data_IF_524708140797
#
_entry.id   IF_524708140797
#
_cell.length_a   1.000
_cell.length_b   1.000
_cell.length_c   1.000
_cell.angle_alpha   90.00
_cell.angle_beta   90.00
_cell.angle_gamma   90.00
#
_symmetry.space_group_name_H-M   'P 1'
#
loop_
_entity.id
_entity.type
_entity.pdbx_description
1 polymer ?
#
# COMPACT_ATOMS: atom_id res chain seq x y z
N UNK A 1 -29.40 15.54 12.14
CA UNK A 1 -28.80 14.23 11.67
C UNK A 1 -27.33 15.28 10.44
N UNK A 2 -26.30 14.44 11.12
CA UNK A 2 -25.17 15.02 10.41
C UNK A 2 -24.98 13.72 9.98
N UNK A 3 -25.19 13.58 8.39
CA UNK A 3 -24.94 12.04 7.57
C UNK A 3 -23.84 12.17 7.00
N UNK A 4 -23.33 11.50 7.93
CA UNK A 4 -21.87 10.83 7.38
C UNK A 4 -22.14 10.41 5.74
N UNK A 5 -21.41 11.18 5.10
CA UNK A 5 -21.04 10.91 3.52
C UNK A 5 -19.83 9.64 3.87
N UNK A 6 -20.56 8.56 3.20
CA UNK A 6 -19.18 7.76 2.85
C UNK A 6 -18.37 7.72 1.90
N UNK A 7 -17.48 8.41 2.42
CA UNK A 7 -16.12 8.54 1.61
C UNK A 7 -15.76 7.56 0.53
N UNK A 8 -16.17 7.55 -0.73
CA UNK A 8 -15.80 6.61 -1.86
C UNK A 8 -14.40 6.37 -1.81
N UNK A 9 -13.88 5.29 -2.35
CA UNK A 9 -12.44 5.37 -2.57
C UNK A 9 -11.63 6.43 -3.92
N UNK A 10 -10.93 7.10 -4.07
CA UNK A 10 -10.85 7.79 -5.36
C UNK A 10 -10.30 6.56 -6.63
N UNK A 11 -11.34 6.94 -7.47
CA UNK A 11 -11.17 6.10 -8.86
C UNK A 11 -10.20 6.63 -9.46
N UNK A 12 -9.36 5.54 -10.57
CA UNK A 12 -8.38 5.75 -10.83
C UNK A 12 -8.66 5.36 -12.50
N UNK A 13 -8.71 5.84 -13.63
CA UNK A 13 -8.56 5.44 -15.56
C UNK A 13 -6.93 5.27 -15.32
N UNK A 14 -6.51 4.43 -15.76
CA UNK A 14 -4.90 3.68 -16.78
C UNK A 14 -5.34 4.14 -18.34
N UNK A 15 -4.68 4.51 -19.00
CA UNK A 15 -4.69 4.32 -20.26
C UNK A 15 -2.79 4.68 -20.49
N UNK A 16 -2.61 3.00 -21.05
CA UNK A 16 -1.44 2.72 -21.52
C UNK A 16 -1.18 2.17 -22.61
N UNK A 17 -0.22 2.07 -23.84
CA UNK A 17 -0.28 1.11 -25.15
C UNK A 17 1.01 -0.14 -24.74
N UNK A 18 1.36 -0.36 -23.68
CA UNK A 18 2.55 -1.25 -23.11
C UNK A 18 1.37 -2.24 -21.96
N UNK A 19 1.18 -3.67 -22.74
CA UNK A 19 0.07 -4.08 -22.14
C UNK A 19 0.82 -4.77 -20.61
N UNK A 20 2.33 -5.14 -20.13
CA UNK A 20 2.38 -5.49 -19.50
C UNK A 20 2.97 -4.22 -18.16
N UNK A 21 3.01 -2.83 -18.38
CA UNK A 21 2.80 -1.68 -17.65
C UNK A 21 1.79 -1.98 -17.18
N UNK A 22 0.52 -1.36 -18.05
CA UNK A 22 -0.81 -1.67 -17.52
C UNK A 22 -1.26 -2.80 -16.86
N UNK A 23 -0.78 -3.79 -16.86
CA UNK A 23 -1.43 -4.51 -15.76
C UNK A 23 -0.31 -4.64 -14.77
N UNK A 24 0.85 -4.07 -14.83
CA UNK A 24 1.34 -3.99 -13.02
C UNK A 24 0.99 -2.44 -12.68
N UNK A 25 0.44 -1.50 -12.82
CA UNK A 25 0.06 -0.29 -12.63
C UNK A 25 -1.48 -0.40 -12.20
N UNK A 26 -2.30 -1.13 -13.00
CA UNK A 26 -3.50 -1.87 -12.43
C UNK A 26 -3.28 -3.03 -11.15
N UNK A 27 -2.40 -3.57 -11.07
CA UNK A 27 -2.48 -4.11 -10.09
C UNK A 27 -1.61 -3.09 -8.98
N UNK A 28 -1.01 -2.16 -8.83
CA UNK A 28 -0.50 -1.23 -7.98
C UNK A 28 -1.75 -0.53 -7.43
N UNK A 29 -2.52 0.01 -8.52
CA UNK A 29 -3.47 1.15 -7.88
C UNK A 29 -4.38 0.11 -7.09
N UNK A 30 -5.08 -1.53 -7.43
CA UNK A 30 -5.87 -1.54 -7.17
C UNK A 30 -5.44 -2.33 -5.00
N UNK A 31 -3.77 -2.81 -5.23
CA UNK A 31 -3.13 -2.87 -4.10
C UNK A 31 -3.06 -2.06 -3.07
N UNK A 32 -3.21 -0.68 -3.26
CA UNK A 32 -2.94 0.18 -2.52
C UNK A 32 -4.87 0.90 -2.26
N UNK A 33 -5.67 0.12 -2.50
CA UNK A 33 -7.11 0.56 -2.20
C UNK A 33 -7.76 1.72 -3.04
N UNK A 34 -7.24 1.84 -3.99
CA UNK A 34 -7.75 2.96 -4.90
C UNK A 34 -8.75 1.89 -5.69
N UNK A 35 -9.80 2.58 -6.28
CA UNK A 35 -10.82 2.21 -7.46
C UNK A 35 -10.54 2.18 -8.82
N UNK A 36 -9.99 1.03 -9.66
CA UNK A 36 -9.42 1.25 -10.84
C UNK A 36 -11.33 1.34 -11.36
N UNK A 37 -11.21 1.99 -12.06
CA UNK A 37 -12.67 2.44 -13.21
C UNK A 37 -12.93 2.42 -14.47
N UNK A 38 -11.55 2.31 -15.01
CA UNK A 38 -11.01 2.07 -16.43
C UNK A 38 -9.26 1.73 -16.55
N UNK A 39 -9.28 0.42 -17.37
CA UNK A 39 -7.69 -0.02 -17.94
C UNK A 39 -7.76 -0.07 -19.01
N UNK A 40 -7.28 0.37 -20.09
CA UNK A 40 -7.68 0.74 -21.44
C UNK A 40 -6.10 0.79 -21.68
N UNK A 41 -5.99 0.58 -23.08
CA UNK A 41 -5.06 0.69 -24.19
C UNK A 41 -5.92 1.95 -25.09
N UNK A 42 -4.72 2.91 -25.76
CA UNK A 42 -5.41 4.01 -26.44
C UNK A 42 -6.17 3.55 -27.81
N UNK A 43 -5.57 2.88 -28.17
CA UNK A 43 -6.73 2.02 -29.49
C UNK A 43 -7.66 1.37 -29.38
N UNK A 44 -8.40 0.88 -28.00
CA UNK A 44 -9.78 0.59 -27.01
C UNK A 44 -10.45 1.57 -26.49
N UNK A 45 -9.67 2.94 -26.20
CA UNK A 45 -10.52 3.81 -25.46
C UNK A 45 -11.30 4.81 -26.70
N UNK A 46 -12.63 4.39 -26.92
CA UNK A 46 -13.66 5.43 -27.27
C UNK A 46 -14.04 6.14 -27.37
N UNK A 47 -14.72 6.97 -27.92
CA UNK A 47 -15.57 8.13 -26.81
C UNK A 47 -16.38 7.75 -26.05
N UNK A 48 -17.14 6.51 -26.45
CA UNK A 48 -18.70 5.98 -25.50
C UNK A 48 -17.50 5.20 -24.32
N UNK A 49 -16.62 4.45 -24.32
CA UNK A 49 -15.72 4.02 -22.84
C UNK A 49 -15.24 5.47 -22.25
N UNK A 50 -14.97 6.16 -22.87
CA UNK A 50 -14.37 7.73 -22.01
C UNK A 50 -15.46 8.08 -21.45
N UNK A 51 -16.36 8.90 -22.26
CA UNK A 51 -17.06 9.20 -21.55
C UNK A 51 -18.35 8.14 -20.56
N UNK A 52 -18.29 6.79 -20.48
CA UNK A 52 -19.17 5.91 -19.27
C UNK A 52 -18.38 6.14 -18.24
N UNK A 53 -16.68 6.57 -17.61
CA UNK A 53 -16.32 6.54 -16.43
C UNK A 53 -15.87 8.15 -16.01
N UNK A 54 -16.38 8.07 -14.61
CA UNK A 54 -15.62 8.93 -14.15
C UNK A 54 -14.61 9.24 -12.69
N UNK A 55 -13.55 9.20 -13.10
CA UNK A 55 -12.53 8.76 -12.83
C UNK A 55 -12.19 10.13 -11.83
N UNK A 56 -11.56 10.52 -10.96
CA UNK A 56 -10.84 10.82 -9.87
C UNK A 56 -9.15 11.51 -10.39
N UNK A 57 -8.83 10.76 -11.01
CA UNK A 57 -7.21 11.00 -12.12
C UNK A 57 -7.12 9.82 -12.89
N UNK A 58 -6.70 10.36 -13.81
CA UNK A 58 -6.03 9.41 -14.87
C UNK A 58 -4.57 9.13 -15.06
N UNK A 59 -4.43 8.36 -15.24
CA UNK A 59 -2.71 7.68 -15.65
C UNK A 59 -2.29 7.27 -16.62
N UNK A 60 -1.94 7.95 -17.43
CA UNK A 60 -1.33 8.06 -18.87
C UNK A 60 0.17 7.88 -19.33
N UNK A 61 0.12 6.95 -19.81
CA UNK A 61 1.75 6.28 -20.20
C UNK A 61 1.64 5.65 -21.23
N UNK A 62 2.04 6.22 -22.25
CA UNK A 62 2.34 6.06 -23.66
C UNK A 62 3.34 6.20 -23.96
N UNK A 63 4.16 5.26 -25.02
CA UNK A 63 5.50 5.25 -25.31
C UNK A 63 5.33 6.65 -26.66
N UNK A 64 4.28 5.81 -27.61
CA UNK A 64 3.84 6.68 -28.61
C UNK A 64 2.73 8.20 -28.17
N UNK A 65 3.11 9.42 -28.56
CA UNK A 65 2.06 10.52 -28.52
C UNK A 65 0.86 10.49 -28.80
N UNK A 66 -0.57 10.36 -28.56
CA UNK A 66 -1.58 10.61 -29.29
C UNK A 66 -2.30 11.79 -29.09
N UNK A 67 -1.82 12.40 -29.71
CA UNK A 67 -1.89 14.28 -29.10
C UNK A 67 -3.93 13.80 -28.98
N UNK A 68 -4.66 13.30 -29.73
CA UNK A 68 -6.27 13.78 -30.01
C UNK A 68 -6.39 12.72 -28.09
N UNK A 69 -5.80 11.84 -27.84
CA UNK A 69 -6.07 11.05 -26.47
C UNK A 69 -5.74 11.87 -25.87
N UNK A 70 -4.65 12.86 -25.45
CA UNK A 70 -4.05 13.45 -24.66
C UNK A 70 -5.16 14.48 -24.43
N UNK A 71 -5.18 15.49 -25.36
CA UNK A 71 -6.05 16.71 -25.46
C UNK A 71 -7.30 16.25 -24.93
N UNK A 72 -8.37 15.05 -24.96
CA UNK A 72 -9.46 14.78 -24.63
C UNK A 72 -9.03 14.43 -23.20
N UNK A 73 -8.39 13.96 -22.59
CA UNK A 73 -8.32 13.41 -21.33
C UNK A 73 -7.67 15.06 -20.54
N UNK A 74 -6.99 15.82 -21.26
CA UNK A 74 -6.48 17.13 -20.26
C UNK A 74 -7.80 17.97 -20.52
N UNK A 75 -8.67 18.01 -21.16
CA UNK A 75 -9.88 19.00 -21.59
C UNK A 75 -10.95 17.91 -20.81
N UNK A 76 -11.35 17.65 -19.78
CA UNK A 76 -11.70 16.37 -19.10
C UNK A 76 -11.66 17.15 -18.00
N UNK A 77 -10.57 18.15 -17.30
CA UNK A 77 -10.39 18.70 -16.49
C UNK A 77 -10.34 18.04 -15.38
N UNK A 78 -9.88 16.91 -15.23
CA UNK A 78 -9.23 15.52 -14.69
C UNK A 78 -7.99 15.48 -14.32
N UNK A 79 -7.56 15.59 -12.95
CA UNK A 79 -5.85 15.89 -12.67
C UNK A 79 -5.38 14.73 -13.59
N UNK A 80 -3.94 14.54 -14.34
CA UNK A 80 -3.56 13.94 -15.32
C UNK A 80 -2.43 13.41 -14.81
N UNK A 81 -1.94 11.84 -14.24
CA UNK A 81 -0.18 11.54 -13.60
C UNK A 81 0.22 11.06 -15.36
N UNK A 82 1.83 11.65 -15.39
CA UNK A 82 2.39 11.31 -16.88
C UNK A 82 3.61 10.70 -16.22
N UNK A 83 4.45 10.39 -16.76
CA UNK A 83 5.70 9.84 -16.81
C UNK A 83 5.84 9.23 -15.24
N UNK A 84 5.53 7.98 -15.17
CA UNK A 84 5.47 6.69 -14.23
C UNK A 84 6.89 6.10 -14.76
N UNK A 85 7.92 5.62 -13.86
CA UNK A 85 8.72 4.58 -14.60
C UNK A 85 8.09 3.27 -15.02
N UNK A 86 8.66 2.92 -15.79
CA UNK A 86 8.33 1.42 -16.77
C UNK A 86 8.71 0.82 -15.11
N UNK A 87 7.74 -0.53 -15.23
CA UNK A 87 7.39 -1.12 -14.35
C UNK A 87 8.08 -2.45 -13.98
N UNK A 88 9.36 -2.59 -12.76
CA UNK A 88 10.83 -3.59 -13.54
C UNK A 88 9.65 -4.70 -13.10
N UNK A 89 10.22 -6.11 -13.66
CA UNK A 89 9.85 -7.38 -13.05
C UNK A 89 9.09 -7.69 -12.03
N UNK A 90 7.97 -8.37 -11.47
CA UNK A 90 7.32 -8.76 -10.37
C UNK A 90 8.41 -9.40 -9.39
N UNK A 91 8.61 -9.72 -8.17
CA UNK A 91 9.90 -10.14 -7.35
C UNK A 91 10.83 -9.63 -7.38
N UNK A 92 11.09 -8.83 -8.25
CA UNK A 92 12.55 -7.99 -7.71
C UNK A 92 12.11 -6.97 -6.88
N UNK A 93 13.49 -6.72 -6.17
CA UNK A 93 13.87 -5.63 -5.24
C UNK A 93 13.49 -4.42 -5.11
N UNK A 94 13.11 -4.43 -6.95
CA UNK A 94 12.98 -2.62 -7.61
C UNK A 94 11.42 -2.51 -7.71
N UNK A 95 10.98 -3.94 -7.82
CA UNK A 95 8.90 -3.40 -7.78
C UNK A 95 8.09 -2.98 -6.97
N UNK A 96 8.74 -3.39 -5.90
CA UNK A 96 7.93 -2.75 -4.20
C UNK A 96 8.25 -0.99 -3.96
N UNK A 97 9.68 -0.77 -4.41
CA UNK A 97 10.35 0.53 -4.88
C UNK A 97 9.48 1.31 -5.83
N UNK A 98 8.90 0.70 -6.96
CA UNK A 98 8.06 1.72 -8.41
C UNK A 98 6.53 1.26 -7.88
N UNK A 99 6.10 0.59 -7.14
CA UNK A 99 4.89 0.82 -6.04
C UNK A 99 4.73 1.84 -5.17
N UNK A 100 5.45 1.80 -4.46
CA UNK A 100 5.67 2.91 -3.74
C UNK A 100 5.89 4.50 -4.24
N UNK A 101 6.68 4.53 -4.86
CA UNK A 101 6.20 5.60 -5.79
C UNK A 101 5.01 6.07 -6.95
N UNK A 102 4.74 5.02 -7.29
CA UNK A 102 3.05 5.42 -7.72
C UNK A 102 1.98 5.53 -7.11
N UNK A 103 2.27 5.17 -5.69
CA UNK A 103 1.58 5.20 -4.65
C UNK A 103 1.75 6.94 -4.23
N UNK A 104 2.81 6.98 -3.79
CA UNK A 104 3.11 8.46 -3.63
C UNK A 104 2.60 9.58 -4.39
N UNK A 105 2.72 9.55 -5.91
CA UNK A 105 2.01 9.86 -7.13
C UNK A 105 0.54 10.58 -6.60
N UNK A 106 -0.29 9.11 -6.74
CA UNK A 106 -2.04 9.06 -6.49
C UNK A 106 -1.86 9.97 -5.17
N UNK A 107 -1.30 9.54 -4.22
CA UNK A 107 -1.59 10.17 -2.98
C UNK A 107 -1.42 11.82 -2.96
N UNK A 108 -0.73 11.67 -3.63
CA UNK A 108 -0.48 13.89 -3.68
C UNK A 108 -1.58 14.51 -4.51
N UNK A 109 -2.26 13.43 -5.48
CA UNK A 109 -2.99 14.12 -6.51
C UNK A 109 -4.93 13.79 -5.68
N UNK A 110 -4.60 12.89 -5.32
CA UNK A 110 -6.20 12.23 -5.12
C UNK A 110 -6.18 12.03 -3.48
N UNK A 111 -5.55 11.94 -3.02
CA UNK A 111 -5.62 11.87 -1.29
C UNK A 111 -5.46 10.15 -1.32
N UNK A 112 -5.46 9.75 0.23
CA UNK A 112 -5.35 8.68 0.82
C UNK A 112 -6.56 7.43 0.31
N UNK A 113 -7.20 7.04 -0.52
CA UNK A 113 -8.12 5.81 -0.84
C UNK A 113 -8.50 5.54 0.92
N UNK A 114 -9.78 5.36 1.09
CA UNK A 114 -10.41 4.85 2.60
C UNK A 114 -9.96 3.49 2.31
N UNK A 115 -9.04 3.49 3.09
CA UNK A 115 -9.17 1.41 3.48
C UNK A 115 -10.60 1.59 4.57
N UNK A 116 -11.29 1.13 3.80
CA UNK A 116 -12.28 0.23 4.65
C UNK A 116 -12.00 -0.99 5.23
N UNK A 117 -10.61 -0.55 6.77
CA UNK A 117 -10.72 -1.51 7.44
C UNK A 117 -12.31 -2.49 7.51
N UNK A 118 -12.26 -3.51 6.89
CA UNK A 118 -13.31 -4.35 7.63
C UNK A 118 -12.89 -5.09 8.94
N UNK A 119 -12.72 -3.42 9.62
CA UNK A 119 -12.45 -4.21 11.21
C UNK A 119 -14.02 -4.66 11.71
N UNK A 120 -13.79 -6.09 11.09
CA UNK A 120 -14.79 -6.52 11.67
C UNK A 120 -14.62 -6.62 13.24
N UNK A 121 -15.68 -5.82 14.07
CA UNK A 121 -15.20 -5.46 15.56
C UNK A 121 -14.46 -5.81 15.86
N UNK A 122 -13.30 -5.64 16.51
CA UNK A 122 -12.65 -6.80 17.61
C UNK A 122 -13.15 -7.84 18.94
N UNK A 123 -14.32 -7.08 18.88
CA UNK A 123 -15.28 -7.57 19.42
C UNK A 123 -15.73 -9.28 19.31
N UNK A 124 -15.46 -9.65 17.96
CA UNK A 124 -15.39 -11.07 17.51
C UNK A 124 -14.47 -12.05 17.28
N UNK A 125 -13.39 -11.29 17.74
CA UNK A 125 -11.84 -11.94 17.91
C UNK A 125 -12.22 -12.38 19.18
N UNK A 126 -11.59 -14.15 19.48
CA UNK A 126 -12.39 -14.94 20.66
C UNK A 126 -10.94 -14.11 21.53
N UNK A 127 -11.71 -13.43 23.03
CA UNK A 127 -11.11 -13.30 23.72
C UNK A 127 -10.06 -13.49 24.49
N UNK A 128 -9.28 -14.77 23.90
CA UNK A 128 -8.43 -15.43 24.63
C UNK A 128 -7.42 -14.70 23.24
N UNK A 129 -6.38 -14.19 23.60
CA UNK A 129 -5.33 -14.14 22.74
C UNK A 129 -5.16 -15.66 22.48
N UNK A 130 -4.57 -15.87 21.04
CA UNK A 130 -4.24 -17.44 20.71
C UNK A 130 -2.93 -16.99 20.99
N UNK A 131 -2.64 -17.56 22.51
CA UNK A 131 -1.48 -17.65 23.15
C UNK A 131 -0.24 -19.10 22.18
N UNK A 132 0.22 -18.11 21.64
CA UNK A 132 0.54 -19.49 20.81
C UNK A 132 1.44 -20.70 21.78
N UNK A 133 0.46 -22.04 21.79
CA UNK A 133 1.22 -22.90 22.45
C UNK A 133 2.14 -23.38 22.16
N UNK A 134 2.81 -23.63 23.40
CA UNK A 134 4.39 -24.06 23.40
C UNK A 134 4.81 -23.44 22.03
N UNK A 135 5.66 -22.53 22.18
CA UNK A 135 6.66 -22.01 21.03
C UNK A 135 7.78 -22.95 21.87
N UNK A 136 8.16 -24.21 21.21
CA UNK A 136 8.96 -24.88 21.81
C UNK A 136 10.45 -24.64 21.06
N UNK A 137 10.97 -23.55 22.42
CA UNK A 137 12.66 -23.35 22.12
C UNK A 137 13.39 -24.17 21.81
N UNK A 138 14.06 -24.43 21.09
CA UNK A 138 15.08 -25.28 21.15
C UNK A 138 15.90 -25.28 22.53
N UNK A 139 16.47 -26.17 22.94
CA UNK A 139 17.24 -26.46 24.44
C UNK A 139 18.77 -25.35 23.90
N UNK A 140 19.17 -25.70 22.75
CA UNK A 140 20.15 -25.02 22.22
C UNK A 140 20.33 -23.75 22.07
N UNK A 141 18.94 -22.88 22.17
CA UNK A 141 18.89 -21.38 22.48
C UNK A 141 18.36 -20.98 24.02
N UNK A 142 18.00 -21.63 24.64
CA UNK A 142 17.58 -21.44 26.01
C UNK A 142 19.62 -21.72 27.03
N UNK A 143 20.10 -21.99 26.19
CA UNK A 143 21.56 -22.16 26.91
C UNK A 143 22.15 -21.19 26.61
N UNK A 144 21.93 -20.77 25.31
CA UNK A 144 22.63 -19.37 24.61
C UNK A 144 22.55 -18.33 26.14
N UNK A 145 23.50 -17.85 26.95
CA UNK A 145 23.55 -16.83 27.13
C UNK A 145 25.17 -16.30 26.70
N UNK A 146 24.82 -15.21 25.57
CA UNK A 146 25.61 -14.21 24.80
C UNK A 146 25.56 -13.11 25.85
N UNK A 147 26.24 -12.54 26.15
CA UNK A 147 27.36 -11.24 26.31
C UNK A 147 26.84 -9.85 25.32
N UNK A 148 26.79 -11.03 23.76
CA UNK A 148 27.63 -10.03 22.95
C UNK A 148 26.27 -10.63 22.41
N UNK A 149 26.01 -8.94 21.08
CA UNK A 149 25.23 -8.96 20.34
C UNK A 149 25.96 -9.21 18.99
N UNK A 150 25.30 -10.34 18.35
CA UNK A 150 25.35 -11.16 17.37
C UNK A 150 24.44 -10.37 16.07
N UNK A 151 22.92 -10.20 16.05
CA UNK A 151 22.35 -9.88 15.10
C UNK A 151 21.38 -8.87 16.17
N UNK A 152 21.46 -7.77 15.08
CA UNK A 152 20.01 -6.63 15.19
C UNK A 152 19.00 -6.79 14.51
N UNK A 153 17.60 -7.18 15.27
CA UNK A 153 16.30 -6.77 14.52
C UNK A 153 15.72 -5.47 14.24
N UNK A 154 15.28 -4.73 13.33
CA UNK A 154 14.63 -4.19 13.47
C UNK A 154 12.55 -3.80 13.23
N UNK A 155 12.55 -3.52 14.23
CA UNK A 155 11.12 -3.54 14.29
C UNK A 155 10.44 -2.17 13.65
N UNK A 156 9.39 -2.55 12.56
CA UNK A 156 8.74 -1.06 12.48
C UNK A 156 7.49 -1.16 12.48
N UNK A 157 7.00 -0.13 13.14
CA UNK A 157 5.51 0.39 13.70
C UNK A 157 4.51 1.02 13.49
N UNK A 158 3.37 1.24 13.51
CA UNK A 158 2.65 2.45 13.24
C UNK A 158 1.38 2.44 14.01
N UNK A 159 0.13 2.61 13.12
CA UNK A 159 -0.80 2.61 14.13
C UNK A 159 -0.92 1.35 14.63
N UNK A 160 -1.79 0.97 16.20
CA UNK A 160 -1.75 0.17 16.91
C UNK A 160 -0.05 -0.78 16.93
N UNK A 161 1.11 -0.20 16.73
CA UNK A 161 1.98 -0.99 16.70
C UNK A 161 2.43 -1.04 17.90
N UNK A 162 2.49 -0.08 19.10
CA UNK A 162 2.81 -0.13 20.06
C UNK A 162 2.34 -1.29 21.22
N UNK A 163 1.18 -1.90 20.92
CA UNK A 163 0.48 -2.52 21.43
C UNK A 163 1.71 -4.43 20.96
N UNK A 164 1.42 -3.99 19.39
CA UNK A 164 1.83 -5.31 18.63
C UNK A 164 3.02 -5.62 18.97
N UNK A 165 3.84 -4.63 19.28
CA UNK A 165 5.21 -5.09 19.82
C UNK A 165 5.78 -4.95 21.08
N UNK A 166 4.94 -4.67 21.63
CA UNK A 166 5.11 -4.79 23.53
C UNK A 166 4.49 -6.35 23.54
N UNK A 167 3.74 -6.71 23.06
CA UNK A 167 3.26 -8.24 23.11
C UNK A 167 4.20 -9.11 22.79
N UNK A 168 4.91 -8.85 21.65
CA UNK A 168 6.06 -9.53 20.62
C UNK A 168 6.78 -9.64 21.78
N UNK A 169 7.30 -8.29 22.21
CA UNK A 169 8.41 -8.57 22.81
C UNK A 169 8.39 -8.89 24.57
N UNK A 170 7.54 -9.20 25.12
CA UNK A 170 7.15 -9.89 26.44
C UNK A 170 7.31 -11.45 25.91
N UNK A 171 7.27 -11.61 24.77
CA UNK A 171 7.39 -13.28 23.98
C UNK A 171 8.78 -13.67 23.94
N UNK A 172 9.72 -12.59 24.09
CA UNK A 172 11.38 -12.86 23.84
C UNK A 172 11.75 -13.04 24.86
N UNK A 173 12.73 -14.49 24.55
CA UNK A 173 13.20 -14.96 25.62
C UNK A 173 14.56 -14.13 26.06
N UNK A 174 14.67 -14.02 27.34
CA UNK A 174 15.76 -13.08 27.61
C UNK A 174 17.34 -13.71 27.44
N UNK A 175 17.97 -13.36 26.96
CA UNK A 175 19.61 -13.82 26.44
C UNK A 175 20.04 -14.08 25.34
N UNK A 176 18.88 -13.73 24.61
CA UNK A 176 19.23 -14.22 23.09
C UNK A 176 20.55 -12.52 22.55
N UNK A 177 21.50 -13.21 21.46
CA UNK A 177 22.32 -12.37 21.03
C UNK A 177 21.95 -11.48 20.12
N UNK A 178 20.96 -11.11 20.42
CA UNK A 178 19.90 -10.12 19.54
C UNK A 178 19.57 -8.16 19.98
N UNK A 179 19.90 -7.85 19.50
CA UNK A 179 19.53 -6.18 19.54
C UNK A 179 18.09 -5.97 19.20
N UNK A 180 17.11 -5.25 19.65
CA UNK A 180 15.83 -4.61 18.57
C UNK A 180 16.25 -3.21 18.68
N UNK A 181 15.99 -2.96 17.22
CA UNK A 181 15.66 -1.21 17.04
C UNK A 181 14.28 -0.88 17.18
N UNK A 182 13.52 -0.27 17.48
CA UNK A 182 12.37 0.01 17.13
C UNK A 182 12.19 1.30 16.47
N UNK A 183 11.54 1.13 15.57
CA UNK A 183 11.08 2.48 14.87
C UNK A 183 9.72 2.62 14.78
N UNK A 184 9.17 3.68 15.27
CA UNK A 184 7.26 3.73 15.31
C UNK A 184 7.13 5.05 14.71
N UNK A 185 6.37 4.83 13.73
CA UNK A 185 5.76 5.86 13.11
C UNK A 185 4.55 6.48 13.90
N UNK A 186 4.99 8.06 14.57
CA UNK A 186 3.93 8.51 15.65
C UNK A 186 3.09 9.72 14.35
N UNK A 187 2.00 9.70 15.06
CA UNK A 187 1.17 10.59 14.44
C UNK A 187 1.55 11.94 15.59
N UNK A 188 1.73 13.35 14.99
CA UNK A 188 2.12 14.49 15.51
C UNK A 188 0.92 14.91 16.61
N UNK A 189 -0.46 14.61 16.28
CA UNK A 189 -1.56 14.76 17.29
C UNK A 189 -1.53 13.75 18.41
N UNK A 190 -0.82 13.04 18.57
CA UNK A 190 -0.24 12.20 19.75
C UNK A 190 1.06 12.30 20.67
N UNK A 191 1.41 13.99 20.64
CA UNK A 191 2.20 14.19 21.42
C UNK A 191 1.80 15.25 22.49
N UNK A 192 1.01 14.99 22.27
CA UNK A 192 -0.07 15.69 24.29
C UNK A 192 -0.46 14.80 25.40
#
# INVERSE_FOLDING_TARGET
EVGVMSKSNPRVAIVSDMSLQRLALAHAVKGQGYDLVLNSSPDRLDAKLFNSVTPDVWIVDMQEEDDELLDKVLDSGVPVLFGLDQAPAQGTRQYPRWERRVFIKLYDVVGHPVIQENLEPLEKLPANPIRPKNIIVPPDLLAYKSTRVEYVCVLAASLGGPAAVKEFLDYVPVGLPVAFVLAQHIDSRMQE
#
